data_IF_724584940399
#
_entry.id   IF_724584940399
#
_cell.length_a   1.000
_cell.length_b   1.000
_cell.length_c   1.000
_cell.angle_alpha   90.00
_cell.angle_beta   90.00
_cell.angle_gamma   90.00
#
_symmetry.space_group_name_H-M   'P 1'
#
loop_
_entity.id
_entity.type
_entity.pdbx_description
1 polymer ?
#
# COMPACT_ATOMS: atom_id res chain seq x y z
N UNK A 1 -44.40 -15.42 -17.08
CA UNK A 1 -43.13 -15.40 -17.65
C UNK A 1 -41.91 -14.66 -18.32
N UNK A 2 -42.88 -14.99 -19.57
CA UNK A 2 -42.05 -13.63 -20.58
C UNK A 2 -41.87 -12.21 -20.27
N UNK A 3 -42.97 -11.62 -19.59
CA UNK A 3 -43.49 -9.97 -19.62
C UNK A 3 -42.23 -10.19 -18.14
N UNK A 4 -42.04 -10.78 -17.09
CA UNK A 4 -41.06 -10.22 -16.40
C UNK A 4 -39.88 -10.42 -16.61
N UNK A 5 -39.87 -11.70 -17.04
CA UNK A 5 -38.41 -11.27 -17.79
C UNK A 5 -37.56 -9.89 -18.76
N UNK A 6 -38.63 -9.77 -19.72
CA UNK A 6 -38.65 -8.30 -20.38
C UNK A 6 -38.57 -6.84 -19.50
N UNK A 7 -39.36 -7.00 -18.52
CA UNK A 7 -39.15 -5.91 -17.10
C UNK A 7 -38.38 -6.10 -15.99
N UNK A 8 -37.77 -7.11 -15.94
CA UNK A 8 -36.22 -7.00 -15.29
C UNK A 8 -34.97 -6.99 -16.62
N UNK A 9 -34.80 -6.65 -17.97
CA UNK A 9 -34.17 -6.39 -18.56
C UNK A 9 -34.22 -5.11 -18.84
N UNK A 10 -35.47 -4.39 -19.20
CA UNK A 10 -35.60 -3.08 -19.40
C UNK A 10 -34.91 -2.19 -18.19
N UNK A 11 -35.31 -2.76 -16.59
CA UNK A 11 -35.00 -1.87 -15.42
C UNK A 11 -33.45 -1.95 -14.96
N UNK A 12 -32.79 -3.00 -15.80
CA UNK A 12 -31.24 -3.41 -15.73
C UNK A 12 -30.79 -2.09 -16.47
N UNK A 13 -31.05 -2.62 -17.96
CA UNK A 13 -30.36 -1.64 -18.98
C UNK A 13 -30.79 -0.20 -18.43
N UNK A 14 -31.98 0.07 -17.95
CA UNK A 14 -31.85 1.80 -18.14
C UNK A 14 -31.21 2.15 -16.46
N UNK A 15 -31.29 1.76 -15.65
CA UNK A 15 -30.07 1.47 -14.44
C UNK A 15 -28.69 1.44 -14.62
N UNK A 16 -28.14 0.65 -15.70
CA UNK A 16 -26.94 0.56 -16.83
C UNK A 16 -26.87 2.16 -17.17
N UNK A 17 -28.02 2.34 -18.36
CA UNK A 17 -27.60 3.53 -18.72
C UNK A 17 -27.56 5.06 -17.89
N UNK A 18 -28.26 5.19 -16.99
CA UNK A 18 -28.81 5.79 -15.85
C UNK A 18 -26.99 6.14 -15.01
N UNK A 19 -26.55 5.46 -15.07
CA UNK A 19 -25.02 5.06 -14.55
C UNK A 19 -23.79 5.75 -15.08
N UNK A 20 -23.81 5.31 -16.37
CA UNK A 20 -23.12 5.51 -17.32
C UNK A 20 -23.34 7.02 -18.09
N UNK A 21 -24.10 7.34 -17.83
CA UNK A 21 -24.87 8.87 -18.41
C UNK A 21 -24.80 9.40 -16.90
N UNK A 22 -24.65 9.77 -15.55
CA UNK A 22 -24.05 10.33 -14.76
C UNK A 22 -22.65 10.07 -14.74
N UNK A 23 -21.87 8.71 -15.11
CA UNK A 23 -20.49 9.30 -15.14
C UNK A 23 -20.18 10.34 -16.40
N UNK A 24 -20.72 10.12 -17.39
CA UNK A 24 -20.54 11.01 -18.45
C UNK A 24 -20.61 12.50 -17.69
N UNK A 25 -21.48 12.77 -17.67
CA UNK A 25 -21.85 14.03 -16.90
C UNK A 25 -21.31 14.58 -15.88
N UNK A 26 -20.44 13.80 -14.67
CA UNK A 26 -19.89 14.37 -13.81
C UNK A 26 -18.07 13.89 -14.87
N UNK A 27 -17.71 13.27 -15.78
CA UNK A 27 -16.43 13.69 -16.18
C UNK A 27 -16.02 14.74 -16.98
N UNK A 28 -17.65 15.10 -18.10
CA UNK A 28 -17.53 16.34 -18.90
C UNK A 28 -18.69 17.97 -18.42
N UNK A 29 -19.14 18.02 -17.54
CA UNK A 29 -19.75 18.71 -17.35
C UNK A 29 -20.12 19.08 -15.88
N UNK A 30 -19.21 18.08 -15.26
CA UNK A 30 -18.65 18.78 -13.47
C UNK A 30 -17.51 19.57 -13.51
N UNK A 31 -17.39 21.01 -13.34
CA UNK A 31 -15.93 21.62 -12.97
C UNK A 31 -14.85 21.26 -11.93
N UNK A 32 -14.16 19.92 -13.26
CA UNK A 32 -13.09 19.12 -11.77
C UNK A 32 -11.74 20.48 -12.33
N UNK A 33 -11.98 21.87 -12.44
CA UNK A 33 -11.10 22.69 -11.68
C UNK A 33 -10.62 22.23 -10.16
N UNK A 34 -9.90 21.62 -10.02
CA UNK A 34 -8.70 21.32 -8.58
C UNK A 34 -9.13 22.38 -7.82
N UNK A 35 -9.94 22.06 -6.72
CA UNK A 35 -10.65 23.11 -5.60
C UNK A 35 -8.94 23.59 -5.50
N UNK A 36 -8.42 24.48 -6.13
CA UNK A 36 -7.27 25.38 -5.88
C UNK A 36 -7.18 25.46 -4.47
N UNK A 37 -6.08 24.11 -4.23
CA UNK A 37 -6.03 24.41 -2.57
C UNK A 37 -5.71 25.47 -2.05
N UNK A 38 -6.65 26.50 -1.87
CA UNK A 38 -6.49 27.66 -0.81
C UNK A 38 -5.45 27.34 0.44
N UNK A 39 -4.39 27.73 -0.17
CA UNK A 39 -3.40 27.51 0.94
C UNK A 39 -3.86 27.40 2.53
N UNK A 40 -4.09 26.09 2.78
CA UNK A 40 -4.43 25.96 4.25
C UNK A 40 -3.34 26.67 4.70
N UNK A 41 -3.65 27.82 5.70
CA UNK A 41 -3.01 28.51 6.70
C UNK A 41 -2.04 27.85 7.76
N UNK A 42 -2.30 26.68 8.04
CA UNK A 42 -2.04 25.40 8.92
C UNK A 42 -0.82 24.59 7.92
N UNK A 43 -1.11 24.45 6.48
CA UNK A 43 -0.38 23.37 5.72
C UNK A 43 1.11 23.34 6.19
N UNK A 44 1.77 22.87 6.50
CA UNK A 44 3.15 22.47 6.83
C UNK A 44 3.81 22.17 5.25
N UNK A 45 4.66 23.53 4.90
CA UNK A 45 5.06 23.66 3.73
C UNK A 45 6.40 22.47 3.36
N UNK A 46 6.93 22.07 4.31
CA UNK A 46 8.28 20.91 4.91
C UNK A 46 7.97 20.11 3.54
N UNK A 47 9.11 19.81 3.19
CA UNK A 47 9.06 18.45 2.78
C UNK A 47 9.66 17.32 3.56
N UNK A 48 9.63 15.82 3.49
CA UNK A 48 9.23 14.67 4.30
C UNK A 48 10.74 15.04 4.79
N UNK A 49 11.62 15.34 3.46
CA UNK A 49 13.22 14.83 4.40
C UNK A 49 13.58 16.17 5.62
N UNK A 50 13.22 17.00 5.40
CA UNK A 50 12.75 18.40 6.57
C UNK A 50 12.31 18.10 7.65
N UNK A 51 11.06 17.09 7.59
CA UNK A 51 10.54 17.16 8.85
C UNK A 51 11.24 15.73 9.44
N UNK A 52 12.15 14.73 8.89
CA UNK A 52 12.71 14.16 9.38
C UNK A 52 13.85 14.49 9.75
N UNK A 53 14.52 15.26 9.68
CA UNK A 53 16.18 15.99 9.32
C UNK A 53 15.48 16.54 11.22
N UNK A 54 14.54 17.40 11.29
CA UNK A 54 14.07 17.83 12.98
C UNK A 54 13.57 16.91 13.95
N UNK A 55 12.61 15.67 13.07
CA UNK A 55 12.85 14.63 14.47
C UNK A 55 14.40 14.27 14.55
N UNK A 56 15.07 13.54 13.87
CA UNK A 56 16.29 13.26 14.16
C UNK A 56 17.53 14.45 14.89
N UNK A 57 17.03 15.59 15.13
CA UNK A 57 17.58 16.51 15.74
C UNK A 57 17.10 16.43 17.18
N UNK A 58 16.02 15.73 17.45
CA UNK A 58 15.49 15.85 18.43
C UNK A 58 15.41 14.31 19.38
N UNK A 59 16.31 13.56 18.68
CA UNK A 59 16.81 11.83 19.24
C UNK A 59 15.63 11.26 18.68
N UNK A 60 15.32 11.35 17.45
CA UNK A 60 14.00 10.25 17.11
C UNK A 60 14.38 9.53 15.85
N UNK A 61 14.39 8.40 15.88
CA UNK A 61 15.17 7.53 14.31
C UNK A 61 14.16 7.83 13.82
N UNK A 62 13.92 8.79 12.83
CA UNK A 62 12.96 9.08 11.90
C UNK A 62 13.46 8.75 10.82
N UNK A 63 12.49 8.23 9.35
CA UNK A 63 12.59 7.81 8.39
C UNK A 63 11.32 8.44 7.31
N UNK A 64 11.56 8.65 6.00
CA UNK A 64 10.25 8.92 5.18
C UNK A 64 9.98 7.73 4.98
N UNK A 65 8.86 7.60 4.47
CA UNK A 65 8.13 6.24 3.60
C UNK A 65 9.09 6.03 2.79
N UNK A 66 9.31 4.64 2.31
CA UNK A 66 10.05 4.30 1.17
C UNK A 66 9.31 4.19 0.01
N UNK A 67 9.16 4.54 -1.21
CA UNK A 67 8.51 4.84 -2.26
C UNK A 67 9.38 3.57 -3.33
N UNK A 68 8.26 2.82 -3.78
CA UNK A 68 8.58 1.87 -4.60
C UNK A 68 9.55 1.85 -5.93
N UNK A 69 9.28 2.85 -6.32
CA UNK A 69 9.62 3.65 -8.04
C UNK A 69 11.43 4.40 -7.43
N UNK A 70 11.15 4.91 -6.40
CA UNK A 70 12.42 6.00 -6.37
C UNK A 70 13.67 5.85 -5.36
N UNK A 71 13.08 5.08 -4.23
CA UNK A 71 13.82 4.66 -2.99
C UNK A 71 14.35 2.93 -2.77
N UNK A 72 13.98 2.50 -3.38
CA UNK A 72 13.27 0.81 -3.66
C UNK A 72 14.26 -0.02 -4.98
N UNK A 73 13.65 0.22 -5.88
CA UNK A 73 14.27 0.00 -7.16
C UNK A 73 14.42 1.20 -8.35
N UNK A 74 15.29 0.46 -9.46
CA UNK A 74 15.98 1.12 -10.44
C UNK A 74 15.73 0.90 -11.30
N UNK A 75 15.36 1.55 -12.81
CA UNK A 75 16.14 0.69 -14.08
C UNK A 75 17.37 0.61 -14.20
N UNK A 76 17.31 -0.20 -15.22
CA UNK A 76 18.87 -0.70 -15.95
C UNK A 76 18.63 -0.48 -17.25
N UNK A 77 19.63 -0.61 -18.27
CA UNK A 77 19.63 0.61 -19.48
C UNK A 77 18.96 -0.29 -20.35
N UNK A 78 18.49 -2.18 -19.85
CA UNK A 78 17.17 -2.79 -20.46
C UNK A 78 16.17 -2.60 -20.09
N UNK A 79 16.08 -1.22 -19.25
CA UNK A 79 14.35 -1.76 -18.45
C UNK A 79 13.70 -2.23 -17.46
N UNK A 80 14.70 -3.41 -17.02
CA UNK A 80 15.02 -4.14 -16.31
C UNK A 80 14.47 -3.36 -15.08
N UNK A 81 13.64 -3.81 -14.25
CA UNK A 81 13.54 -2.66 -12.35
C UNK A 81 14.44 -4.25 -11.35
N UNK A 82 15.46 -3.56 -10.65
CA UNK A 82 16.05 -4.28 -10.10
C UNK A 82 15.94 -3.48 -8.64
N UNK A 83 16.52 -4.17 -7.19
CA UNK A 83 16.38 -3.71 -5.84
C UNK A 83 17.33 -2.88 -6.17
N UNK A 84 17.62 -2.18 -5.29
CA UNK A 84 18.67 -0.84 -4.71
C UNK A 84 19.58 -1.56 -3.78
N UNK A 85 18.74 -2.46 -3.14
CA UNK A 85 19.09 -3.28 -2.04
C UNK A 85 20.37 -4.67 -2.67
N UNK A 86 21.05 -5.23 -2.16
CA UNK A 86 21.70 -6.49 -2.18
C UNK A 86 22.41 -7.03 -0.90
N UNK A 87 22.61 -8.13 -0.72
CA UNK A 87 23.60 -8.94 0.54
C UNK A 87 24.02 -9.79 -0.32
N UNK A 88 25.16 -9.95 -0.18
CA UNK A 88 25.98 -11.40 -0.46
C UNK A 88 26.22 -11.06 -1.96
N UNK A 89 26.15 -10.06 -2.82
CA UNK A 89 26.35 -10.01 -4.32
C UNK A 89 25.35 -10.03 -4.67
N UNK A 90 24.13 -10.91 -4.03
CA UNK A 90 22.48 -11.27 -4.78
C UNK A 90 21.67 -9.94 -4.37
N UNK A 91 20.47 -9.92 -4.91
CA UNK A 91 19.79 -8.88 -5.10
C UNK A 91 18.96 -9.09 -4.14
N UNK A 92 18.12 -8.01 -3.13
CA UNK A 92 17.24 -8.20 -2.28
C UNK A 92 16.02 -7.24 -2.23
N UNK A 93 14.97 -7.40 -1.97
CA UNK A 93 13.80 -7.13 -2.30
C UNK A 93 13.35 -6.63 -0.93
N UNK A 94 13.50 -5.46 0.34
CA UNK A 94 12.84 -5.13 1.23
C UNK A 94 11.40 -4.92 0.82
N UNK A 95 10.73 -5.84 1.70
CA UNK A 95 8.92 -5.70 1.51
C UNK A 95 8.35 -4.14 2.36
N UNK A 96 9.16 -3.90 3.64
CA UNK A 96 8.49 -3.27 4.49
C UNK A 96 9.48 -2.05 3.98
N UNK A 97 8.79 -1.18 4.96
CA UNK A 97 9.74 0.21 5.34
C UNK A 97 11.22 0.15 6.10
N UNK A 98 11.72 0.94 6.98
CA UNK A 98 12.69 0.85 7.80
C UNK A 98 11.84 0.13 9.17
N UNK A 99 12.34 -0.79 9.67
CA UNK A 99 12.09 -1.71 10.72
C UNK A 99 11.76 -0.56 12.21
N UNK A 100 10.81 -0.65 13.18
CA UNK A 100 11.18 -0.51 14.96
C UNK A 100 11.43 1.46 14.65
N UNK A 101 10.62 1.98 13.38
CA UNK A 101 11.42 3.57 13.51
C UNK A 101 9.82 4.32 13.01
N UNK A 102 10.28 5.76 13.56
CA UNK A 102 9.22 6.57 13.67
C UNK A 102 9.17 7.11 11.79
N UNK A 103 8.36 6.76 11.23
CA UNK A 103 8.16 6.73 9.88
C UNK A 103 7.06 8.20 9.56
N UNK A 104 7.74 9.07 8.65
CA UNK A 104 6.89 10.24 8.11
C UNK A 104 6.70 9.92 6.38
N UNK A 105 5.32 10.65 6.75
CA UNK A 105 4.41 9.68 5.86
C UNK A 105 3.67 10.17 4.37
N UNK A 106 2.68 11.27 4.62
CA UNK A 106 1.60 11.96 4.22
C UNK A 106 1.52 13.27 4.77
N UNK A 107 1.39 14.35 3.73
CA UNK A 107 0.59 15.44 4.24
C UNK A 107 0.26 15.85 3.63
N UNK A 108 -1.10 15.46 3.35
CA UNK A 108 -2.05 15.72 2.20
C UNK A 108 -3.23 16.89 2.92
N UNK A 109 -3.26 16.21 4.11
CA UNK A 109 -4.08 17.05 4.74
C UNK A 109 -3.73 18.78 5.17
N UNK A 110 -2.30 19.00 5.32
CA UNK A 110 -1.64 19.50 5.02
C UNK A 110 -0.90 19.61 6.81
N UNK A 111 -0.85 18.11 7.59
CA UNK A 111 0.09 18.16 8.93
C UNK A 111 0.32 16.65 7.93
N UNK A 112 1.54 16.80 8.40
CA UNK A 112 2.80 15.51 8.60
C UNK A 112 1.86 14.31 9.59
N UNK A 113 1.59 12.85 8.68
CA UNK A 113 1.46 12.06 9.59
C UNK A 113 2.49 11.15 9.63
N UNK A 114 2.47 10.42 11.20
CA UNK A 114 3.43 9.29 11.27
C UNK A 114 2.94 8.60 12.14
N UNK A 115 3.63 7.65 11.53
CA UNK A 115 3.27 6.20 12.50
C UNK A 115 4.88 5.41 12.81
N UNK A 116 5.15 4.54 14.08
CA UNK A 116 6.33 3.33 14.69
C UNK A 116 5.73 2.69 13.46
N UNK A 117 6.21 2.35 13.16
CA UNK A 117 6.70 1.15 12.23
C UNK A 117 6.67 -0.58 13.47
N UNK A 118 5.67 -1.18 12.76
CA UNK A 118 6.59 -2.56 13.71
C UNK A 118 7.90 -3.45 13.04
N UNK A 119 8.03 -4.41 13.48
CA UNK A 119 9.65 -5.12 13.42
C UNK A 119 9.24 -5.27 11.95
N UNK A 120 8.44 -5.30 11.26
CA UNK A 120 8.91 -5.51 10.17
C UNK A 120 8.76 -4.61 8.97
N UNK A 121 8.31 -2.96 9.45
CA UNK A 121 8.43 -1.92 8.92
C UNK A 121 7.07 -1.58 8.16
N UNK A 122 6.53 -2.49 8.92
CA UNK A 122 4.59 -1.88 8.09
C UNK A 122 3.63 -1.26 8.97
N UNK A 123 3.29 -0.74 8.90
CA UNK A 123 2.14 0.38 9.92
C UNK A 123 0.97 -0.44 10.76
N UNK A 124 1.81 -1.38 11.40
CA UNK A 124 1.03 -2.29 12.53
C UNK A 124 1.33 -1.68 14.01
N UNK A 125 0.65 -2.04 15.39
CA UNK A 125 0.99 -2.44 16.72
C UNK A 125 2.14 -3.50 16.50
N UNK A 126 3.24 -3.45 16.94
CA UNK A 126 4.23 -4.70 16.81
C UNK A 126 3.82 -5.96 17.48
N UNK A 127 2.83 -5.92 18.41
CA UNK A 127 2.16 -7.01 19.20
C UNK A 127 1.26 -8.44 18.51
N UNK A 128 1.08 -7.38 17.04
CA UNK A 128 -0.39 -8.08 16.23
C UNK A 128 0.32 -9.20 15.71
N UNK A 129 1.80 -9.32 15.51
CA UNK A 129 2.15 -10.51 15.04
C UNK A 129 2.79 -11.79 16.27
N UNK A 130 2.35 -11.53 17.19
CA UNK A 130 2.10 -12.63 18.50
C UNK A 130 0.45 -13.27 18.09
N UNK A 131 -0.34 -12.78 17.22
CA UNK A 131 -1.78 -12.89 17.87
C UNK A 131 -1.90 -13.50 16.84
N UNK A 132 -1.28 -15.16 16.41
CA UNK A 132 -1.71 -15.94 15.57
C UNK A 132 -2.59 -17.14 16.06
N UNK A 133 -3.19 -17.55 15.14
CA UNK A 133 -3.57 -16.90 13.67
C UNK A 133 -4.03 -15.77 13.57
N UNK A 134 -3.87 -15.16 12.35
CA UNK A 134 -3.92 -13.67 12.12
C UNK A 134 -5.78 -13.60 11.99
N UNK A 135 -6.00 -13.09 12.53
CA UNK A 135 -7.84 -13.06 11.96
C UNK A 135 -7.99 -12.48 10.66
N UNK A 136 -7.35 -11.32 10.39
CA UNK A 136 -7.70 -10.61 8.78
C UNK A 136 -6.21 -10.08 8.53
N UNK A 137 -5.84 -10.73 7.30
CA UNK A 137 -4.28 -10.08 6.46
C UNK A 137 -4.99 -9.38 5.47
N UNK A 138 -4.63 -7.85 5.62
CA UNK A 138 -5.27 -6.70 4.52
C UNK A 138 -3.92 -6.57 3.84
N UNK A 139 -4.05 -6.52 2.28
CA UNK A 139 -2.77 -6.45 1.31
C UNK A 139 -3.35 -5.27 0.70
N UNK A 140 -2.39 -4.57 -0.29
CA UNK A 140 -2.98 -3.52 -1.03
C UNK A 140 -1.51 -2.58 -0.90
N UNK A 141 -2.44 -1.30 -1.38
CA UNK A 141 -1.55 -0.23 -1.53
C UNK A 141 -1.34 0.97 -0.90
N UNK A 142 -1.73 1.77 -1.10
CA UNK A 142 -1.62 3.23 -0.15
C UNK A 142 -2.72 3.07 0.98
N UNK A 143 -4.03 2.76 0.09
CA UNK A 143 -5.13 2.63 0.88
C UNK A 143 -5.27 1.71 1.75
N UNK A 144 -5.04 0.81 1.93
CA UNK A 144 -4.39 -0.33 2.67
C UNK A 144 -3.51 0.17 3.57
N UNK A 145 -2.19 0.79 3.60
CA UNK A 145 -1.07 1.41 4.35
C UNK A 145 -2.07 2.15 5.26
N UNK A 146 -2.72 2.79 4.75
CA UNK A 146 -3.41 3.84 5.59
C UNK A 146 -2.79 5.27 5.41
N UNK A 147 -2.73 5.87 4.40
CA UNK A 147 -2.19 7.03 3.86
C UNK A 147 -2.89 8.06 4.60
N UNK A 148 -2.38 9.24 5.12
CA UNK A 148 -3.24 10.21 5.67
C UNK A 148 -4.24 10.18 6.46
N UNK A 149 -5.18 9.32 6.80
CA UNK A 149 -5.71 9.75 8.49
C UNK A 149 -4.92 9.42 9.20
N UNK A 150 -5.75 10.18 10.18
CA UNK A 150 -4.96 9.68 11.44
C UNK A 150 -5.06 8.60 12.32
N UNK A 151 -3.59 8.45 13.01
CA UNK A 151 -3.82 7.05 13.52
C UNK A 151 -4.70 6.66 14.23
N UNK A 152 -4.96 5.11 14.21
CA UNK A 152 -6.10 4.74 14.44
C UNK A 152 -7.48 4.98 13.86
N UNK A 153 -7.04 5.44 12.63
CA UNK A 153 -8.40 5.85 12.06
C UNK A 153 -8.46 5.09 10.65
N UNK A 154 -7.42 4.72 10.28
CA UNK A 154 -7.32 3.72 8.53
C UNK A 154 -7.84 2.97 8.47
N UNK A 155 -8.79 2.51 7.04
CA UNK A 155 -9.25 1.19 6.84
C UNK A 155 -8.86 0.05 7.77
N UNK A 156 -7.56 -0.58 7.86
CA UNK A 156 -7.42 -1.43 8.64
C UNK A 156 -7.30 -1.54 10.08
N UNK A 157 -6.97 -0.25 10.71
CA UNK A 157 -7.46 0.10 12.16
C UNK A 157 -8.69 -0.27 12.47
N UNK A 158 -9.96 0.03 11.87
CA UNK A 158 -10.83 0.04 12.19
C UNK A 158 -11.25 -1.16 12.27
N UNK A 159 -10.90 -2.26 10.62
CA UNK A 159 -11.23 -3.98 11.23
C UNK A 159 -10.55 -4.32 11.58
N UNK A 160 -9.34 -4.38 12.54
CA UNK A 160 -9.14 -4.31 13.65
C UNK A 160 -9.64 -3.96 14.67
N UNK A 161 -10.56 -3.41 14.65
CA UNK A 161 -10.75 -2.96 16.40
C UNK A 161 -12.48 -4.20 16.14
N UNK A 162 -12.08 -4.70 14.92
CA UNK A 162 -13.55 -5.59 15.04
C UNK A 162 -13.37 -7.04 15.41
N UNK A 163 -11.96 -6.93 14.27
CA UNK A 163 -10.88 -8.26 14.63
C UNK A 163 -9.39 -8.26 14.83
N UNK A 164 -8.97 -8.32 16.38
CA UNK A 164 -8.00 -7.87 16.96
C UNK A 164 -6.69 -8.05 16.49
N UNK A 165 -6.05 -9.63 15.95
CA UNK A 165 -4.90 -10.08 15.19
C UNK A 165 -5.31 -10.26 13.81
N UNK A 166 -5.74 -8.59 13.44
CA UNK A 166 -5.45 -7.90 12.09
C UNK A 166 -3.98 -7.23 11.80
N UNK A 167 -3.62 -8.26 11.03
CA UNK A 167 -2.42 -7.91 10.11
C UNK A 167 -2.40 -6.90 8.89
N UNK A 168 -1.54 -5.65 8.91
CA UNK A 168 -1.44 -4.97 7.84
C UNK A 168 -0.26 -4.79 6.92
N UNK A 169 -0.49 -5.82 6.28
CA UNK A 169 1.21 -5.48 5.18
C UNK A 169 0.92 -4.47 3.53
N UNK A 170 -0.35 -3.80 4.06
CA UNK A 170 -0.23 -2.37 2.76
C UNK A 170 1.12 -1.63 2.94
N UNK A 171 1.40 -1.23 1.33
CA UNK A 171 2.53 -0.67 1.13
C UNK A 171 1.57 0.69 -0.18
N UNK A 172 2.26 1.53 0.30
CA UNK A 172 2.22 2.41 -0.85
C UNK A 172 3.06 2.63 -2.35
N UNK A 173 2.58 2.92 -3.56
CA UNK A 173 2.95 2.60 -4.65
C UNK A 173 3.29 1.38 -4.90
N UNK A 174 3.06 0.68 -4.45
CA UNK A 174 2.85 -1.10 -5.12
C UNK A 174 1.25 -1.38 -5.43
N UNK A 175 1.93 -2.43 -6.59
CA UNK A 175 0.92 -3.11 -7.20
C UNK A 175 1.11 -4.54 -7.31
N UNK A 176 0.26 -5.62 -7.52
CA UNK A 176 -0.27 -6.85 -7.23
C UNK A 176 1.09 -7.54 -7.22
N UNK A 177 2.29 -8.07 -7.78
CA UNK A 177 3.25 -8.48 -7.91
C UNK A 177 4.07 -8.62 -6.59
N UNK A 178 4.38 -6.96 -5.94
CA UNK A 178 4.79 -6.67 -5.20
C UNK A 178 3.96 -7.06 -3.36
N UNK A 179 2.30 -6.97 -4.03
CA UNK A 179 1.52 -7.30 -2.65
C UNK A 179 1.68 -9.05 -2.84
N UNK A 180 2.09 -9.66 -4.07
CA UNK A 180 2.02 -10.82 -3.94
C UNK A 180 3.51 -11.45 -2.95
N UNK A 181 4.51 -10.75 -3.53
CA UNK A 181 5.81 -10.98 -3.02
C UNK A 181 5.60 -10.90 -1.36
N UNK A 182 5.33 -9.77 -1.01
CA UNK A 182 4.78 -9.59 0.89
C UNK A 182 3.84 -10.51 1.32
N UNK A 183 3.05 -11.42 0.80
CA UNK A 183 2.23 -11.94 1.05
C UNK A 183 2.64 -13.44 1.69
N UNK A 184 3.79 -13.62 0.03
CA UNK A 184 4.72 -14.81 0.25
C UNK A 184 5.53 -14.99 1.39
N UNK A 185 6.14 -13.98 1.82
CA UNK A 185 7.09 -13.87 2.63
C UNK A 185 6.67 -13.51 4.19
N UNK A 186 5.38 -12.96 4.61
CA UNK A 186 5.25 -12.54 5.46
C UNK A 186 3.60 -13.65 6.39
N UNK A 187 2.74 -13.90 4.88
CA UNK A 187 1.70 -14.32 5.24
C UNK A 187 1.65 -16.00 5.94
N UNK A 188 2.79 -17.14 5.85
CA UNK A 188 2.61 -18.38 5.76
C UNK A 188 3.21 -18.34 7.57
N UNK A 189 3.67 -17.31 7.81
CA UNK A 189 3.56 -16.77 9.37
C UNK A 189 3.02 -16.82 10.27
N UNK A 190 1.90 -16.08 10.01
CA UNK A 190 0.54 -15.59 10.28
C UNK A 190 -0.33 -16.55 10.34
N UNK A 191 -0.19 -17.35 9.10
CA UNK A 191 -1.78 -18.34 9.05
C UNK A 191 -2.71 -17.69 9.14
N UNK A 192 -3.32 -16.53 8.14
CA UNK A 192 -4.25 -15.77 8.40
C UNK A 192 -5.50 -16.54 8.33
N UNK A 193 -6.92 -16.33 8.51
CA UNK A 193 -8.27 -16.87 8.53
C UNK A 193 -8.78 -16.64 7.11
N UNK A 194 -8.24 -15.19 7.35
CA UNK A 194 -9.02 -14.45 6.19
C UNK A 194 -7.72 -13.44 5.51
N UNK A 195 -7.75 -13.19 4.37
CA UNK A 195 -7.00 -12.41 3.31
C UNK A 195 -7.65 -11.58 2.99
N UNK A 196 -7.90 -9.83 2.88
CA UNK A 196 -8.19 -9.19 2.31
C UNK A 196 -7.41 -8.79 1.13
N UNK A 197 -7.42 -8.88 -0.13
CA UNK A 197 -6.37 -8.03 -1.03
C UNK A 197 -7.06 -6.94 -1.44
N UNK A 198 -6.68 -5.93 -1.41
CA UNK A 198 -7.02 -4.43 -2.23
C UNK A 198 -6.03 -4.05 -3.00
N UNK A 199 -6.78 -3.98 -3.88
CA UNK A 199 -6.54 -2.86 -5.37
C UNK A 199 -7.34 -2.16 -5.78
N UNK A 200 -6.54 -1.15 -6.45
CA UNK A 200 -7.08 -0.33 -6.80
C UNK A 200 -6.54 -0.03 -9.05
N UNK A 201 -7.56 0.10 -9.67
CA UNK A 201 -7.46 -0.21 -11.28
C UNK A 201 -6.56 0.84 -11.62
N UNK A 202 -6.61 2.25 -11.44
CA UNK A 202 -6.04 3.45 -11.86
C UNK A 202 -4.37 3.17 -11.56
N UNK A 203 -4.25 3.19 -10.22
CA UNK A 203 -2.67 2.91 -10.37
C UNK A 203 -2.09 1.38 -10.23
N UNK A 204 -2.53 1.06 -9.59
CA UNK A 204 -2.29 -0.78 -9.24
C UNK A 204 -1.73 -1.24 -10.41
N UNK A 205 -3.23 -1.44 -11.36
CA UNK A 205 -3.26 -2.46 -12.82
C UNK A 205 -2.42 -1.50 -13.42
N UNK A 206 -2.83 -0.37 -14.11
CA UNK A 206 -2.35 0.51 -15.08
C UNK A 206 -0.91 1.40 -14.91
N UNK A 207 -0.21 1.46 -13.64
CA UNK A 207 0.73 2.16 -13.35
C UNK A 207 1.95 1.18 -12.65
N UNK A 208 1.14 0.46 -11.44
CA UNK A 208 2.39 -0.19 -10.67
C UNK A 208 2.57 -1.77 -11.36
N UNK A 209 1.86 -2.31 -11.39
CA UNK A 209 1.69 -3.47 -12.10
C UNK A 209 2.64 -3.45 -13.33
N UNK A 210 3.04 -3.11 -14.29
CA UNK A 210 3.33 -2.43 -15.46
C UNK A 210 4.88 -2.39 -14.69
N UNK A 211 5.26 -1.65 -14.17
CA UNK A 211 6.86 -1.50 -13.67
C UNK A 211 7.03 -2.71 -13.03
N UNK A 212 6.39 -3.40 -12.04
CA UNK A 212 6.71 -4.23 -11.14
C UNK A 212 6.96 -5.87 -12.40
N UNK A 213 6.38 -5.97 -13.68
CA UNK A 213 6.71 -7.00 -14.48
C UNK A 213 7.70 -7.36 -14.84
N UNK A 214 8.26 -6.49 -14.89
CA UNK A 214 9.49 -5.52 -15.23
C UNK A 214 11.04 -6.03 -14.23
N UNK A 215 10.14 -6.45 -13.08
CA UNK A 215 11.52 -7.15 -12.11
C UNK A 215 11.29 -8.37 -12.55
N UNK A 216 12.27 -9.08 -12.43
CA UNK A 216 13.14 -10.40 -12.56
C UNK A 216 12.78 -11.15 -11.24
N UNK A 217 13.03 -10.10 -10.30
CA UNK A 217 13.27 -10.71 -8.53
C UNK A 217 11.72 -10.80 -8.17
N UNK A 218 10.13 -9.98 -8.81
CA UNK A 218 9.30 -9.97 -7.86
C UNK A 218 8.77 -11.01 -9.15
N UNK A 219 9.03 -10.94 -10.43
CA UNK A 219 8.54 -12.46 -10.93
C UNK A 219 8.78 -13.75 -10.75
N UNK A 220 9.66 -13.78 -10.00
CA UNK A 220 9.98 -14.82 -9.27
C UNK A 220 8.65 -15.38 -8.38
N UNK A 221 8.85 -14.43 -7.81
CA UNK A 221 7.40 -14.53 -6.51
C UNK A 221 6.38 -15.19 -7.54
N UNK A 222 5.91 -15.01 -8.54
CA UNK A 222 4.58 -15.39 -9.57
C UNK A 222 4.94 -16.93 -9.90
N UNK A 223 6.20 -17.39 -10.38
CA UNK A 223 6.24 -18.05 -11.51
C UNK A 223 7.31 -19.31 -10.79
N UNK A 224 7.78 -19.36 -9.73
CA UNK A 224 8.74 -20.62 -8.69
C UNK A 224 7.74 -20.35 -7.90
N UNK A 225 7.34 -21.94 -7.86
CA UNK A 225 6.68 -22.42 -6.48
C UNK A 225 7.76 -22.60 -5.37
N UNK A 226 7.41 -22.13 -4.22
CA UNK A 226 8.23 -21.60 -3.15
C UNK A 226 9.44 -21.05 -3.24
N UNK A 227 9.55 -20.01 -4.23
CA UNK A 227 10.77 -18.99 -4.06
C UNK A 227 10.27 -18.00 -3.19
N UNK A 228 11.32 -17.64 -2.01
CA UNK A 228 11.34 -16.76 -0.96
C UNK A 228 12.85 -16.23 -1.20
N UNK A 229 12.78 -15.01 -0.44
CA UNK A 229 13.93 -14.45 0.00
C UNK A 229 14.26 -14.48 1.53
N UNK A 230 13.52 -15.07 2.29
CA UNK A 230 13.60 -15.78 3.50
C UNK A 230 13.20 -13.95 4.67
N UNK A 231 12.75 -12.98 3.69
CA UNK A 231 12.60 -12.06 4.64
C UNK A 231 12.08 -11.48 6.25
N UNK A 232 10.94 -12.46 6.32
CA UNK A 232 10.80 -12.58 8.07
C UNK A 232 12.30 -12.82 8.74
N UNK A 233 13.02 -13.90 8.76
CA UNK A 233 14.47 -14.29 9.37
C UNK A 233 15.54 -13.29 9.28
N UNK A 234 15.43 -12.41 8.29
CA UNK A 234 16.51 -11.14 8.16
C UNK A 234 16.38 -10.08 8.91
N UNK A 235 15.83 -9.68 9.65
CA UNK A 235 16.08 -8.93 11.47
C UNK A 235 17.00 -9.35 12.04
N UNK A 236 17.87 -7.92 11.78
CA UNK A 236 19.09 -8.39 12.85
C UNK A 236 18.78 -7.67 13.85
N UNK A 237 18.99 -9.28 15.03
CA UNK A 237 18.51 -8.82 16.49
C UNK A 237 19.05 -7.63 16.73
#
# INVERSE_FOLDING_TARGET
MKTLSSTLAIVFLSVLFSLYAGEVYLQYFVDRTPVETKSRPDRDGRHAVEVVDDLRKQGKPAFPVLNFRADVMNRDKDDAFHSLFSENGRELLPLGNVANALTVFCNENGVWETYVSDRFGFNNPDAVWEGKPASVLALGDSFTHGVCPPPGQHMVDLIRNAYPPTVNLGRMGTGPFYQLATFKEYGPALRPRIVLWFFMEDNDIVGDMHDEVLSPLLRRYAEEPGFSQSLISRQAA
#
